data_IF_255674846096
#
_entry.id   IF_255674846096
#
_cell.length_a   1.000
_cell.length_b   1.000
_cell.length_c   1.000
_cell.angle_alpha   90.00
_cell.angle_beta   90.00
_cell.angle_gamma   90.00
#
_symmetry.space_group_name_H-M   'P 1'
#
loop_
_entity.id
_entity.type
_entity.pdbx_description
1 polymer ?
#
# COMPACT_ATOMS: atom_id res chain seq x y z
N UNK A 1 0.40 38.12 2.64
CA UNK A 1 -0.12 37.69 1.57
C UNK A 1 0.91 36.41 1.54
N UNK A 2 0.39 35.30 1.63
CA UNK A 2 0.95 33.95 2.13
C UNK A 2 -0.31 32.67 1.90
N UNK A 3 -1.04 32.61 0.64
CA UNK A 3 -1.41 31.60 0.11
C UNK A 3 -1.78 30.23 0.96
N UNK A 4 -3.04 30.05 1.07
CA UNK A 4 -3.73 28.84 1.00
C UNK A 4 -3.33 27.82 0.55
N UNK A 5 -2.98 26.15 0.88
CA UNK A 5 -2.96 24.92 -0.22
C UNK A 5 -3.76 24.63 0.83
N UNK A 6 -5.21 24.51 0.54
CA UNK A 6 -6.00 23.40 -0.97
C UNK A 6 -5.46 22.09 -0.25
N UNK A 7 -5.88 21.50 -0.06
CA UNK A 7 -7.40 21.24 0.44
C UNK A 7 -7.72 20.48 1.31
N UNK A 8 -8.87 20.51 2.33
CA UNK A 8 -9.65 18.94 3.31
C UNK A 8 -10.51 18.48 2.42
N UNK A 9 -9.79 17.33 2.69
CA UNK A 9 -10.31 16.16 1.85
C UNK A 9 -10.60 15.17 3.37
N UNK A 10 -11.54 15.15 4.17
CA UNK A 10 -12.44 14.72 5.08
C UNK A 10 -11.04 14.05 6.26
N UNK A 11 -11.72 14.40 7.47
CA UNK A 11 -11.37 14.33 9.06
C UNK A 11 -10.65 12.76 9.48
N UNK A 12 -10.41 12.05 8.09
CA UNK A 12 -10.37 10.90 8.57
C UNK A 12 -8.51 10.34 8.64
N UNK A 13 -8.20 9.02 9.42
CA UNK A 13 -7.20 9.29 10.15
C UNK A 13 -6.31 8.95 8.87
N UNK A 14 -4.47 9.24 8.53
CA UNK A 14 -3.60 8.71 7.77
C UNK A 14 -3.78 7.62 7.29
N UNK A 15 -3.52 7.95 5.56
CA UNK A 15 -3.54 5.86 5.25
C UNK A 15 -2.05 5.83 5.31
N UNK A 16 -1.31 4.57 6.22
CA UNK A 16 -0.53 4.47 5.98
C UNK A 16 -0.35 2.99 5.66
N UNK A 17 1.26 2.66 4.78
CA UNK A 17 1.41 0.85 5.11
C UNK A 17 1.26 -0.14 6.42
N UNK A 18 0.01 -1.38 6.24
CA UNK A 18 0.21 -2.13 7.32
C UNK A 18 1.34 -2.82 7.85
N UNK A 19 1.74 -3.34 9.23
CA UNK A 19 3.07 -3.37 9.37
C UNK A 19 3.23 -5.14 8.83
N UNK A 20 2.06 -5.95 8.19
CA UNK A 20 2.09 -7.33 7.50
C UNK A 20 2.17 -6.91 5.70
N UNK A 21 2.83 -7.44 5.61
CA UNK A 21 3.92 -7.13 4.01
C UNK A 21 4.74 -8.05 4.15
N UNK A 22 5.06 -8.30 2.70
CA UNK A 22 6.29 -9.85 2.06
C UNK A 22 7.43 -9.78 2.87
N UNK A 23 7.89 -11.04 2.32
CA UNK A 23 9.28 -10.73 3.15
C UNK A 23 10.38 -10.16 2.58
N UNK A 24 10.20 -9.32 1.26
CA UNK A 24 11.21 -8.80 0.85
C UNK A 24 11.11 -7.01 0.86
N UNK A 25 10.23 -6.99 2.00
CA UNK A 25 9.72 -5.25 2.03
C UNK A 25 10.06 -4.74 3.66
N UNK A 26 10.09 -3.76 3.86
CA UNK A 26 10.38 -2.73 5.30
C UNK A 26 9.68 -1.95 5.57
N UNK A 27 8.66 -1.92 6.28
CA UNK A 27 7.97 -0.63 6.65
C UNK A 27 8.60 0.42 7.33
N UNK A 28 9.02 1.53 7.28
CA UNK A 28 9.33 2.62 7.81
C UNK A 28 8.58 4.08 8.10
N UNK A 29 9.38 5.28 8.45
CA UNK A 29 8.48 6.26 9.12
C UNK A 29 7.10 6.52 9.78
N UNK A 30 6.82 5.34 10.67
CA UNK A 30 5.66 4.94 11.16
C UNK A 30 4.47 4.87 10.13
N UNK A 31 5.04 3.81 9.05
CA UNK A 31 3.78 3.17 8.16
C UNK A 31 4.08 4.13 6.86
N UNK A 32 4.34 4.87 7.01
CA UNK A 32 4.26 5.62 5.52
C UNK A 32 5.12 5.65 4.23
N UNK A 33 5.98 4.81 4.64
CA UNK A 33 6.95 4.67 3.56
C UNK A 33 7.25 2.89 3.64
N UNK A 34 6.73 2.82 2.57
CA UNK A 34 7.19 0.79 2.22
C UNK A 34 8.85 0.59 1.11
N UNK A 35 9.67 -0.19 2.03
CA UNK A 35 10.93 0.15 0.64
C UNK A 35 10.80 -1.22 0.22
N UNK A 36 11.13 -2.01 -0.54
CA UNK A 36 11.39 -3.58 -1.29
C UNK A 36 12.93 -3.50 -0.92
N UNK A 37 13.64 -4.03 0.03
CA UNK A 37 14.97 -4.68 0.85
C UNK A 37 15.51 -5.51 -0.10
N UNK A 38 15.30 -6.67 -0.38
CA UNK A 38 15.46 -7.66 -1.71
C UNK A 38 14.79 -7.72 -2.80
N UNK A 39 15.44 -8.68 -3.77
CA UNK A 39 14.82 -9.83 -4.58
C UNK A 39 13.86 -8.75 -5.65
N UNK A 40 13.15 -9.51 -6.45
CA UNK A 40 11.83 -9.22 -7.02
C UNK A 40 10.49 -9.28 -6.96
N UNK A 41 10.71 -10.41 -5.99
CA UNK A 41 9.61 -11.31 -5.41
C UNK A 41 8.78 -10.83 -4.29
N UNK A 42 7.97 -11.16 -3.44
CA UNK A 42 7.50 -11.34 -2.25
C UNK A 42 7.38 -10.00 -1.47
N UNK A 43 7.19 -9.19 -2.60
CA UNK A 43 7.41 -7.38 -2.15
C UNK A 43 5.53 -7.14 -1.98
N UNK A 44 4.78 -7.40 -1.31
CA UNK A 44 3.22 -7.11 -1.39
C UNK A 44 3.11 -6.31 -0.14
N UNK A 45 2.39 -5.13 -0.23
CA UNK A 45 1.94 -4.80 1.13
C UNK A 45 0.76 -3.85 1.06
N UNK A 46 0.40 -3.81 1.83
CA UNK A 46 -0.98 -3.56 2.33
C UNK A 46 -1.30 -2.16 3.43
N UNK A 47 -2.59 -1.66 2.73
CA UNK A 47 -2.54 -0.27 3.58
C UNK A 47 -3.36 -0.74 5.15
N UNK A 48 -2.97 0.03 6.18
CA UNK A 48 -3.21 -0.03 7.37
C UNK A 48 -4.49 -0.15 7.90
N UNK A 49 -5.24 0.42 6.96
CA UNK A 49 -6.98 0.51 7.54
C UNK A 49 -7.64 0.04 6.00
N UNK A 50 -8.70 -0.26 5.95
CA UNK A 50 -9.82 0.11 4.80
C UNK A 50 -9.84 1.58 3.96
N UNK A 51 -9.69 1.74 2.87
CA UNK A 51 -10.34 2.87 2.05
C UNK A 51 -11.47 3.32 1.97
N UNK A 52 -12.25 4.07 2.31
CA UNK A 52 -13.45 4.84 1.93
C UNK A 52 -13.63 4.29 0.53
N UNK A 53 -15.24 4.29 0.06
CA UNK A 53 -15.72 4.74 -0.94
C UNK A 53 -15.51 6.53 -1.33
N UNK A 54 -15.20 6.88 -2.26
CA UNK A 54 -14.35 8.29 -2.86
C UNK A 54 -13.36 8.80 -2.08
N UNK A 55 -12.57 8.23 -1.45
CA UNK A 55 -11.45 8.77 -0.54
C UNK A 55 -10.72 8.43 -2.03
N UNK A 56 -9.65 9.35 -1.82
CA UNK A 56 -8.58 9.56 -2.58
C UNK A 56 -7.40 9.22 -2.07
N UNK A 57 -6.84 8.04 -2.68
CA UNK A 57 -5.78 7.70 -2.66
C UNK A 57 -4.25 7.99 -3.35
N UNK A 58 -3.61 8.87 -2.83
CA UNK A 58 -2.27 8.97 -3.20
C UNK A 58 -0.94 8.26 -3.03
N UNK A 59 -0.01 7.39 -4.14
CA UNK A 59 1.40 6.98 -4.06
C UNK A 59 2.18 8.15 -4.06
N UNK A 60 3.32 7.90 -3.76
CA UNK A 60 4.41 8.62 -4.30
C UNK A 60 5.55 7.43 -4.08
N UNK A 61 6.40 7.34 -5.15
CA UNK A 61 7.45 6.51 -5.52
C UNK A 61 8.50 7.58 -5.18
N UNK A 62 9.14 7.20 -4.21
CA UNK A 62 10.04 7.71 -3.26
C UNK A 62 12.03 7.61 -4.30
N UNK A 63 12.19 6.40 -4.50
CA UNK A 63 12.73 5.56 -4.82
C UNK A 63 12.93 4.61 -5.87
N UNK A 64 14.06 4.95 -7.24
CA UNK A 64 13.18 3.82 -8.55
C UNK A 64 14.74 2.85 -8.32
N UNK A 65 15.11 1.64 -8.28
CA UNK A 65 15.97 0.97 -8.59
C UNK A 65 16.53 0.46 -10.24
N UNK A 66 17.35 1.06 -10.56
CA UNK A 66 17.57 0.61 -11.89
C UNK A 66 18.04 -0.53 -12.20
N UNK A 67 18.43 -1.45 -10.76
CA UNK A 67 19.02 -3.29 -11.01
C UNK A 67 17.56 -4.11 -11.23
N UNK A 68 16.12 -3.24 -11.42
CA UNK A 68 15.57 -4.37 -11.56
C UNK A 68 14.87 -3.73 -12.61
N UNK A 69 14.44 -4.65 -13.71
CA UNK A 69 13.17 -4.31 -14.52
C UNK A 69 11.56 -4.88 -14.12
N UNK A 70 10.75 -3.93 -14.16
CA UNK A 70 9.25 -4.55 -14.17
C UNK A 70 8.49 -2.90 -13.61
N UNK A 71 7.00 -3.59 -13.24
CA UNK A 71 6.22 -2.17 -13.06
C UNK A 71 5.79 -3.09 -11.53
N UNK A 72 5.66 -1.32 -10.91
CA UNK A 72 4.50 -1.09 -9.89
C UNK A 72 3.17 -1.68 -10.39
N UNK A 73 2.61 -2.48 -9.37
CA UNK A 73 1.32 -2.73 -9.85
C UNK A 73 0.06 -2.17 -8.60
N UNK A 74 -0.65 -1.96 -8.93
CA UNK A 74 -2.01 -1.94 -7.24
C UNK A 74 -3.01 -2.32 -7.41
N UNK A 75 -3.61 -3.32 -6.56
CA UNK A 75 -4.88 -3.53 -6.25
C UNK A 75 -5.65 -3.14 -5.41
N UNK A 76 -7.17 -4.21 -5.26
CA UNK A 76 -7.87 -4.03 -4.18
C UNK A 76 -8.20 -4.90 -3.51
N UNK A 77 -8.53 -5.41 -2.31
CA UNK A 77 -8.99 -6.37 -1.47
C UNK A 77 -9.79 -6.26 0.04
N UNK A 78 -10.46 -6.98 -0.08
CA UNK A 78 -11.39 -7.45 1.17
C UNK A 78 -10.76 -7.98 2.37
N UNK A 79 -9.89 -8.49 1.93
CA UNK A 79 -9.15 -9.72 3.13
C UNK A 79 -8.25 -8.50 4.21
N UNK A 80 -8.09 -9.10 5.12
CA UNK A 80 -7.18 -8.40 6.45
C UNK A 80 -6.36 -9.22 6.38
N UNK A 81 -5.01 -8.62 6.03
CA UNK A 81 -3.53 -8.57 6.01
C UNK A 81 -3.17 -9.87 7.44
N UNK A 82 -4.02 -9.44 8.56
CA UNK A 82 -4.02 -10.68 9.83
C UNK A 82 -4.21 -11.74 9.23
N UNK A 83 -4.90 -11.68 8.96
CA UNK A 83 -5.46 -13.02 8.27
C UNK A 83 -4.29 -13.73 6.81
N UNK A 84 -3.30 -12.83 6.23
CA UNK A 84 -2.54 -13.33 5.25
C UNK A 84 -1.20 -13.44 5.95
N UNK A 85 -0.47 -13.16 7.68
CA UNK A 85 0.53 -13.19 7.82
C UNK A 85 1.61 -13.93 7.39
N UNK A 86 1.12 -15.21 7.67
CA UNK A 86 1.58 -16.95 7.30
C UNK A 86 1.23 -17.44 5.55
N UNK A 87 0.09 -16.53 4.79
CA UNK A 87 -0.03 -17.14 3.97
C UNK A 87 0.08 -16.24 2.65
N UNK A 88 0.31 -15.35 2.61
CA UNK A 88 0.99 -14.13 1.16
C UNK A 88 2.02 -14.89 0.11
N UNK A 89 0.84 -14.91 -1.12
CA UNK A 89 1.71 -15.67 -2.15
C UNK A 89 2.65 -14.86 -2.33
N UNK A 90 3.63 -15.76 -2.91
CA UNK A 90 4.76 -15.56 -3.50
C UNK A 90 4.50 -14.55 -4.71
N UNK A 91 3.89 -14.66 -5.31
CA UNK A 91 3.42 -13.54 -6.34
C UNK A 91 1.96 -13.41 -6.54
N UNK A 92 1.11 -12.11 -6.71
CA UNK A 92 0.13 -12.04 -7.05
C UNK A 92 -0.16 -11.88 -8.71
N UNK A 93 0.35 -12.56 -9.53
CA UNK A 93 1.14 -11.82 -10.74
C UNK A 93 2.58 -11.38 -10.78
N UNK A 94 3.30 -11.87 -12.06
CA UNK A 94 4.43 -11.27 -12.30
C UNK A 94 4.94 -9.87 -12.18
N UNK A 95 5.07 -9.23 -10.69
CA UNK A 95 5.83 -7.56 -10.42
C UNK A 95 5.70 -7.64 -8.93
N UNK A 96 5.79 -6.07 -8.46
CA UNK A 96 5.74 -5.72 -7.08
C UNK A 96 4.21 -5.12 -6.48
N UNK A 97 3.91 -5.35 -5.82
CA UNK A 97 2.38 -5.01 -5.60
C UNK A 97 1.95 -4.35 -4.29
N UNK A 98 0.84 -3.47 -4.71
CA UNK A 98 0.51 -2.38 -3.76
C UNK A 98 -1.18 -3.23 -3.52
N UNK A 99 -1.45 -3.32 -2.28
CA UNK A 99 -2.91 -3.36 -1.87
C UNK A 99 -3.73 -2.85 -0.94
N UNK A 100 -4.40 -2.45 -1.45
CA UNK A 100 -5.68 -1.21 -1.31
C UNK A 100 -6.46 -2.02 -0.50
N UNK A 101 -6.75 -1.89 0.69
CA UNK A 101 -7.98 -2.73 1.52
C UNK A 101 -8.93 -2.24 1.26
N UNK A 102 -9.76 -2.41 1.06
CA UNK A 102 -11.08 -2.07 1.09
C UNK A 102 -12.63 -2.08 1.94
N UNK A 103 -13.51 -2.07 2.08
CA UNK A 103 -14.65 -2.54 3.01
C UNK A 103 -15.12 -3.84 2.87
N UNK A 104 -15.57 -4.75 3.73
CA UNK A 104 -16.27 -6.17 3.01
C UNK A 104 -17.40 -6.03 2.76
N UNK A 105 -18.61 -4.60 2.70
CA UNK A 105 -19.31 -4.72 2.88
C UNK A 105 -19.45 -2.50 1.96
N UNK A 106 -19.47 -2.58 0.76
CA UNK A 106 -20.32 -1.88 0.16
C UNK A 106 -21.36 -0.61 0.94
N UNK A 107 -21.40 0.05 1.12
CA UNK A 107 -22.77 1.16 1.43
C UNK A 107 -24.05 0.99 0.53
N UNK A 108 -24.80 0.51 0.10
CA UNK A 108 -25.82 0.54 -0.99
C UNK A 108 -26.12 1.85 -1.31
#
# INVERSE_FOLDING_TARGET
AGSKAGTSFNNLPPLNFHGIHGENVQVFQDGTVAKRINSFCKAIVFTDRPVKVNEKVCLRLIEVSNNWSGVVRFGFTNQDPTSLRNSLPKYVCPGKIIIIRVPSKFPK
#
